data_IF_109162591953
#
_entry.id   IF_109162591953
#
_cell.length_a   1.000
_cell.length_b   1.000
_cell.length_c   1.000
_cell.angle_alpha   90.00
_cell.angle_beta   90.00
_cell.angle_gamma   90.00
#
_symmetry.space_group_name_H-M   'P 1'
#
loop_
_entity.id
_entity.type
_entity.pdbx_description
1 polymer ?
#
# COMPACT_ATOMS: atom_id res chain seq x y z
N UNK A 1 32.73 -33.89 -61.11
CA UNK A 1 32.98 -32.46 -61.05
C UNK A 1 32.78 -32.06 -60.16
N UNK A 2 33.65 -30.81 -59.67
CA UNK A 2 33.49 -30.05 -58.30
C UNK A 2 32.93 -29.59 -56.98
N UNK A 3 33.81 -30.40 -55.89
CA UNK A 3 33.82 -30.57 -54.95
C UNK A 3 32.89 -28.92 -54.33
N UNK A 4 32.80 -28.90 -52.97
CA UNK A 4 32.56 -27.53 -52.06
C UNK A 4 32.16 -28.39 -50.79
N UNK A 5 33.67 -28.46 -49.79
CA UNK A 5 33.39 -28.30 -48.22
C UNK A 5 32.96 -27.01 -48.04
N UNK A 6 32.27 -26.81 -47.03
CA UNK A 6 32.03 -25.66 -46.07
C UNK A 6 32.11 -26.15 -44.59
N UNK A 7 33.03 -26.58 -43.76
CA UNK A 7 33.08 -26.43 -42.33
C UNK A 7 32.26 -25.20 -42.04
N UNK A 8 31.83 -25.03 -40.52
CA UNK A 8 31.96 -24.75 -39.53
C UNK A 8 31.09 -24.16 -38.43
N UNK A 9 30.97 -23.83 -37.20
CA UNK A 9 30.32 -23.66 -36.27
C UNK A 9 29.08 -24.29 -36.28
N UNK A 10 29.08 -25.32 -35.44
CA UNK A 10 29.25 -25.51 -33.54
C UNK A 10 28.42 -23.95 -32.76
N UNK A 11 27.67 -24.54 -31.42
CA UNK A 11 27.16 -24.07 -30.68
C UNK A 11 26.32 -22.93 -30.65
N UNK A 12 24.88 -22.94 -31.22
CA UNK A 12 24.18 -21.86 -30.98
C UNK A 12 23.66 -22.42 -29.51
N UNK A 13 24.49 -21.79 -28.11
CA UNK A 13 24.40 -22.10 -27.21
C UNK A 13 23.16 -21.34 -26.40
N UNK A 14 22.47 -22.33 -26.00
CA UNK A 14 21.61 -22.18 -24.62
C UNK A 14 21.56 -20.37 -24.53
N UNK A 15 20.68 -19.43 -24.38
CA UNK A 15 20.87 -18.19 -23.94
C UNK A 15 19.71 -19.34 -22.60
N UNK A 16 20.28 -19.71 -21.60
CA UNK A 16 19.34 -19.48 -20.36
C UNK A 16 19.17 -18.22 -20.05
N UNK A 17 17.88 -17.25 -20.26
CA UNK A 17 17.84 -16.23 -19.71
C UNK A 17 17.58 -16.29 -18.36
N UNK A 18 18.19 -16.21 -17.65
CA UNK A 18 17.99 -16.09 -16.04
C UNK A 18 16.77 -15.17 -15.21
N UNK A 19 15.68 -15.56 -15.90
CA UNK A 19 14.43 -14.59 -15.30
C UNK A 19 15.13 -14.33 -13.80
N UNK A 20 15.87 -13.65 -13.34
CA UNK A 20 15.68 -12.46 -12.21
C UNK A 20 14.27 -12.40 -12.11
N UNK A 21 13.62 -13.27 -11.47
CA UNK A 21 12.27 -12.93 -10.81
C UNK A 21 12.79 -11.84 -9.32
N UNK A 22 13.00 -10.77 -10.10
CA UNK A 22 13.00 -9.59 -8.95
C UNK A 22 11.60 -9.69 -8.13
N UNK A 23 11.89 -10.53 -6.49
CA UNK A 23 10.66 -9.98 -5.86
C UNK A 23 10.58 -8.65 -5.46
N UNK A 24 9.12 -8.31 -6.48
CA UNK A 24 9.23 -6.52 -6.13
C UNK A 24 8.79 -7.30 -4.78
N UNK A 25 9.63 -6.24 -3.75
CA UNK A 25 8.98 -6.40 -2.38
C UNK A 25 7.65 -4.99 -2.57
N UNK A 26 6.70 -5.76 -2.69
CA UNK A 26 5.33 -4.62 -2.57
C UNK A 26 5.24 -3.60 -1.25
N UNK A 27 5.07 -2.56 -1.71
CA UNK A 27 5.53 -1.33 -0.50
C UNK A 27 4.25 -1.83 1.07
N UNK A 28 3.40 -2.05 0.17
CA UNK A 28 1.80 -2.25 0.30
C UNK A 28 2.20 -3.63 1.32
N UNK A 29 1.64 -3.87 2.62
CA UNK A 29 1.42 -4.98 3.39
C UNK A 29 -0.51 -5.07 3.66
N UNK A 30 -0.85 -5.67 3.26
CA UNK A 30 -2.54 -6.17 3.35
C UNK A 30 -2.86 -6.70 4.94
N UNK A 31 -3.35 -5.65 5.69
CA UNK A 31 -3.75 -6.09 7.52
C UNK A 31 -5.37 -7.01 7.36
N UNK A 32 -6.19 -5.97 7.10
CA UNK A 32 -7.47 -6.50 6.54
C UNK A 32 -8.79 -6.55 5.92
N UNK A 33 -9.15 -7.09 5.66
CA UNK A 33 -10.40 -7.03 4.40
C UNK A 33 -12.03 -6.83 5.26
N UNK A 34 -12.71 -5.88 5.00
CA UNK A 34 -13.86 -5.57 5.80
C UNK A 34 -15.19 -5.32 4.47
N UNK A 35 -16.69 -5.10 5.05
CA UNK A 35 -17.42 -4.44 3.99
C UNK A 35 -16.81 -3.24 3.23
N UNK A 36 -16.12 -2.42 3.18
CA UNK A 36 -15.50 -1.27 2.69
C UNK A 36 -14.66 -1.23 1.87
N UNK A 37 -13.51 -2.72 2.21
CA UNK A 37 -12.30 -2.17 1.31
C UNK A 37 -11.61 -3.42 2.11
N UNK A 38 -10.17 -3.06 1.29
CA UNK A 38 -8.38 -3.94 1.83
C UNK A 38 -8.28 -2.88 2.55
N UNK A 39 -7.77 -3.26 3.78
CA UNK A 39 -7.05 -1.88 4.69
C UNK A 39 -5.54 -2.27 4.32
N UNK A 40 -4.03 -1.50 4.28
CA UNK A 40 -2.58 -1.83 3.93
C UNK A 40 -1.77 -0.81 4.79
N UNK A 41 -0.93 -1.76 5.08
CA UNK A 41 -0.21 -0.71 5.83
C UNK A 41 1.43 -0.93 5.02
N UNK A 42 2.25 0.52 4.78
CA UNK A 42 3.80 0.53 4.64
C UNK A 42 4.56 0.34 5.64
N UNK A 43 4.94 -0.94 5.92
CA UNK A 43 5.59 -1.29 7.20
C UNK A 43 6.97 -1.00 7.25
N UNK A 44 7.23 -0.50 6.18
CA UNK A 44 8.77 0.43 6.04
C UNK A 44 8.38 1.64 6.26
N UNK A 45 7.38 2.68 6.81
CA UNK A 45 6.78 3.74 6.80
C UNK A 45 7.01 3.99 7.97
N UNK A 46 7.19 2.67 9.28
CA UNK A 46 6.52 2.36 10.55
C UNK A 46 7.97 3.22 11.17
N UNK A 47 7.93 4.53 12.05
CA UNK A 47 8.50 5.36 12.79
C UNK A 47 7.85 5.33 14.39
N UNK A 48 8.88 6.23 15.00
CA UNK A 48 8.65 6.80 16.75
C UNK A 48 8.87 8.17 16.80
N UNK A 49 8.17 9.03 17.15
CA UNK A 49 8.86 10.40 17.98
C UNK A 49 7.66 10.50 19.11
N UNK A 50 8.41 11.07 19.94
CA UNK A 50 7.14 11.10 21.30
C UNK A 50 7.06 9.91 21.82
N UNK A 51 7.41 8.90 21.93
CA UNK A 51 6.48 7.63 22.55
C UNK A 51 5.12 7.48 21.40
N UNK A 52 5.38 7.48 20.35
CA UNK A 52 4.10 7.73 19.62
C UNK A 52 4.27 7.10 17.85
N UNK A 53 3.46 6.19 17.68
CA UNK A 53 3.83 4.98 16.31
C UNK A 53 3.25 5.69 15.45
N UNK A 54 4.01 6.38 14.02
CA UNK A 54 3.29 6.73 13.11
C UNK A 54 3.54 5.34 11.74
N UNK A 55 2.61 5.44 10.58
CA UNK A 55 2.89 4.52 9.93
C UNK A 55 1.52 5.14 8.52
N UNK A 56 2.15 4.80 7.41
CA UNK A 56 1.12 4.96 6.34
C UNK A 56 0.42 4.06 5.71
N UNK A 57 -0.91 3.97 5.57
CA UNK A 57 -1.77 2.94 5.08
C UNK A 57 -2.50 3.47 4.05
N UNK A 58 -3.01 2.58 3.61
CA UNK A 58 -3.94 2.10 1.81
C UNK A 58 -4.84 1.48 2.70
N UNK A 59 -6.73 2.07 1.77
CA UNK A 59 -7.61 1.37 2.40
C UNK A 59 -7.97 1.29 0.31
N UNK A 60 -7.93 0.21 0.10
CA UNK A 60 -8.75 0.48 -1.43
C UNK A 60 -10.05 -0.01 -0.91
N UNK A 61 -11.05 0.41 -1.77
CA UNK A 61 -12.88 0.34 -1.66
C UNK A 61 -13.01 -0.73 -2.50
N UNK A 62 -14.25 -1.32 -2.38
CA UNK A 62 -14.70 -2.55 -3.65
C UNK A 62 -15.28 -1.73 -4.30
N UNK A 63 -16.39 -0.59 -3.73
CA UNK A 63 -16.52 0.44 -4.55
C UNK A 63 -16.64 1.42 -4.66
N UNK A 64 -17.22 2.60 -5.56
CA UNK A 64 -16.64 3.70 -5.92
C UNK A 64 -17.27 4.63 -4.60
N UNK A 65 -16.61 5.50 -3.78
CA UNK A 65 -17.53 6.46 -2.50
C UNK A 65 -17.63 8.03 -2.99
N UNK A 66 -17.69 8.65 -2.71
CA UNK A 66 -18.08 10.20 -3.08
C UNK A 66 -17.49 11.11 -2.01
N UNK A 67 -16.84 11.81 -2.14
CA UNK A 67 -16.59 12.98 -1.10
C UNK A 67 -17.87 14.08 -1.12
N UNK A 68 -17.60 15.07 0.15
CA UNK A 68 -18.56 15.35 0.82
C UNK A 68 -19.08 16.63 -0.62
N UNK A 69 -18.13 16.87 -1.49
CA UNK A 69 -18.24 17.66 -2.61
C UNK A 69 -18.85 16.72 -3.97
N UNK A 70 -18.75 15.26 -3.88
CA UNK A 70 -19.70 14.35 -4.80
C UNK A 70 -18.54 14.13 -6.05
N UNK A 71 -17.74 14.25 -5.62
CA UNK A 71 -16.31 13.47 -6.55
C UNK A 71 -15.73 12.14 -6.28
N UNK A 72 -16.22 11.38 -7.14
CA UNK A 72 -15.92 10.05 -7.25
C UNK A 72 -14.42 9.76 -6.49
N UNK A 73 -14.02 9.01 -5.63
CA UNK A 73 -13.00 8.11 -5.44
C UNK A 73 -13.20 6.68 -5.05
N UNK A 74 -11.71 5.87 -5.26
CA UNK A 74 -11.88 4.52 -5.02
C UNK A 74 -10.70 3.71 -4.08
N UNK A 75 -9.82 5.23 -3.67
CA UNK A 75 -9.02 4.75 -2.53
C UNK A 75 -8.33 5.82 -1.86
N UNK A 76 -7.50 5.57 -0.64
CA UNK A 76 -7.33 6.89 0.44
C UNK A 76 -6.17 5.87 0.87
N UNK A 77 -5.39 7.57 0.65
CA UNK A 77 -3.64 6.65 1.53
C UNK A 77 -3.89 7.78 2.68
N UNK A 78 -3.90 7.62 4.02
CA UNK A 78 -3.57 7.95 4.98
C UNK A 78 -1.90 7.84 5.93
N UNK A 79 -1.94 8.61 6.68
CA UNK A 79 -0.62 8.53 7.73
C UNK A 79 -1.28 8.85 9.05
N UNK A 80 -1.43 7.54 9.97
CA UNK A 80 -2.04 7.79 10.82
C UNK A 80 -1.17 7.67 12.32
N UNK A 81 -1.51 8.34 13.54
CA UNK A 81 -0.10 8.26 14.27
C UNK A 81 -1.22 7.52 15.73
N UNK A 82 -0.03 6.26 16.30
CA UNK A 82 -0.95 5.70 17.49
C UNK A 82 0.33 5.95 18.59
N UNK A 83 -0.36 6.47 19.91
CA UNK A 83 -0.43 5.95 21.25
C UNK A 83 -0.68 4.57 21.66
N UNK A 84 0.28 3.66 21.57
CA UNK A 84 0.10 2.33 22.29
C UNK A 84 -0.11 2.19 23.13
N UNK A 85 0.20 2.77 23.94
CA UNK A 85 -0.12 3.09 25.48
C UNK A 85 -1.31 3.28 25.84
N UNK A 86 -2.26 4.26 25.33
CA UNK A 86 -3.65 4.74 25.53
C UNK A 86 -4.60 4.12 24.72
N UNK A 87 -4.30 3.28 23.29
CA UNK A 87 -4.73 2.36 22.98
C UNK A 87 -5.81 3.61 21.72
N UNK A 88 -4.84 4.92 21.77
CA UNK A 88 -5.53 6.19 20.60
C UNK A 88 -5.12 5.87 19.48
N UNK A 89 -5.90 6.40 18.40
CA UNK A 89 -5.13 6.93 16.91
C UNK A 89 -5.51 8.20 17.08
N UNK A 90 -4.96 8.66 15.74
CA UNK A 90 -5.66 9.60 14.51
C UNK A 90 -4.88 9.53 13.69
N UNK A 91 -5.99 10.53 12.69
CA UNK A 91 -5.53 10.61 11.01
C UNK A 91 -4.61 11.68 11.36
N UNK A 92 -3.46 12.21 10.57
CA UNK A 92 -2.54 13.63 10.36
C UNK A 92 -3.09 13.67 9.26
N UNK A 93 -3.49 12.79 8.03
CA UNK A 93 -3.23 12.84 6.55
C UNK A 93 -4.07 12.48 5.62
N UNK A 94 -4.87 12.31 5.39
CA UNK A 94 -5.61 11.71 4.43
C UNK A 94 -5.67 12.10 2.50
N UNK A 95 -5.66 11.77 1.96
CA UNK A 95 -5.50 11.66 0.50
C UNK A 95 -6.45 10.65 -0.17
N UNK A 96 -7.56 11.57 -0.91
CA UNK A 96 -8.20 10.73 -1.75
C UNK A 96 -7.98 10.38 -3.47
N UNK A 97 -8.15 9.30 -3.97
CA UNK A 97 -7.65 8.94 -5.35
C UNK A 97 -8.67 8.43 -6.25
N UNK A 98 -8.91 8.76 -7.54
CA UNK A 98 -10.02 8.08 -8.24
C UNK A 98 -9.83 6.77 -8.93
N UNK A 99 -7.96 6.24 -8.49
CA UNK A 99 -7.88 4.92 -8.78
C UNK A 99 -8.14 4.03 -7.74
N UNK A 100 -7.69 2.62 -8.19
CA UNK A 100 -7.69 1.40 -6.84
C UNK A 100 -6.02 1.40 -6.28
N UNK A 101 -5.93 1.25 -5.38
CA UNK A 101 -4.93 1.06 -4.72
C UNK A 101 -3.46 1.91 -5.41
N UNK A 102 -4.36 3.58 -5.14
CA UNK A 102 -3.43 4.71 -5.20
C UNK A 102 -3.48 5.14 -6.40
N UNK A 103 -3.85 5.08 -7.11
CA UNK A 103 -3.47 5.41 -8.99
C UNK A 103 -4.64 6.60 -9.02
N UNK A 104 -4.21 7.12 -10.27
CA UNK A 104 -5.33 8.16 -10.64
C UNK A 104 -4.74 9.39 -10.26
N UNK A 105 -6.21 9.75 -10.43
CA UNK A 105 -6.01 11.57 -9.95
C UNK A 105 -6.32 11.28 -8.31
N UNK A 106 -5.46 12.55 -7.83
CA UNK A 106 -5.93 13.09 -6.64
C UNK A 106 -7.22 13.88 -6.58
N UNK A 107 -8.13 13.18 -5.79
CA UNK A 107 -9.53 14.05 -6.06
C UNK A 107 -9.61 15.25 -5.05
N UNK A 108 -8.89 15.01 -3.36
CA UNK A 108 -8.42 15.60 -2.52
C UNK A 108 -7.64 15.59 -1.58
N UNK A 109 -7.34 16.46 -0.57
CA UNK A 109 -5.87 16.45 0.33
C UNK A 109 -6.31 16.67 1.42
N UNK A 110 -6.34 16.24 2.38
CA UNK A 110 -6.67 16.88 4.06
C UNK A 110 -5.88 16.98 4.98
N UNK A 111 -5.61 18.06 5.70
CA UNK A 111 -4.36 17.85 6.67
C UNK A 111 -4.99 17.35 7.88
N UNK A 112 -4.34 17.50 9.17
CA UNK A 112 -4.37 16.68 10.55
C UNK A 112 -6.23 16.97 10.65
N UNK A 113 -6.90 15.94 10.12
CA UNK A 113 -8.35 15.35 10.26
C UNK A 113 -9.24 14.68 11.39
N UNK A 114 -8.80 14.56 12.52
CA UNK A 114 -9.45 13.95 13.97
C UNK A 114 -8.32 14.29 14.80
N UNK A 115 -8.72 14.62 15.69
CA UNK A 115 -8.56 14.42 17.28
C UNK A 115 -7.81 13.13 17.94
N UNK A 116 -7.23 13.11 18.65
CA UNK A 116 -7.21 11.82 19.07
C UNK A 116 -8.64 10.99 19.67
N UNK A 117 -8.80 9.62 19.05
CA UNK A 117 -10.06 8.79 19.50
C UNK A 117 -9.05 7.70 20.29
N UNK A 118 -9.97 6.89 20.77
CA UNK A 118 -9.50 5.32 21.09
C UNK A 118 -10.26 4.50 19.93
N UNK A 119 -9.23 3.52 20.00
CA UNK A 119 -9.26 2.24 19.50
C UNK A 119 -10.12 1.05 19.75
N UNK A 120 -11.28 1.18 18.38
CA UNK A 120 -12.25 0.56 18.87
C UNK A 120 -12.30 -0.50 18.42
N UNK A 121 -12.42 -1.96 19.25
CA UNK A 121 -11.88 -3.01 19.40
C UNK A 121 -12.19 -3.92 17.97
N UNK A 122 -13.36 -3.69 17.34
CA UNK A 122 -13.52 -4.28 16.15
C UNK A 122 -13.54 -3.13 14.71
N UNK A 123 -12.78 -2.33 15.25
CA UNK A 123 -12.37 -1.49 13.67
C UNK A 123 -11.09 -1.81 13.11
N UNK A 124 -10.84 -1.41 11.57
CA UNK A 124 -9.73 -1.98 10.85
C UNK A 124 -8.67 -1.67 12.03
N UNK A 125 -8.26 -0.37 12.17
CA UNK A 125 -7.18 0.38 13.34
C UNK A 125 -6.85 -0.49 14.15
N UNK A 126 -7.65 -0.95 15.00
CA UNK A 126 -7.34 -2.10 15.81
C UNK A 126 -6.42 -3.09 15.45
N UNK A 127 -6.44 -3.68 13.93
CA UNK A 127 -6.15 -4.51 13.39
C UNK A 127 -4.54 -4.41 12.64
N UNK A 128 -4.54 -2.64 12.45
CA UNK A 128 -3.35 -2.37 12.18
C UNK A 128 -2.13 -2.45 13.25
N UNK A 129 -3.12 -1.45 14.76
CA UNK A 129 -2.42 -1.18 16.00
C UNK A 129 -1.91 -2.76 16.29
N UNK A 130 -2.56 -3.61 15.92
CA UNK A 130 -1.89 -5.06 16.43
C UNK A 130 -0.50 -5.56 15.61
N UNK A 131 -0.12 -4.75 14.36
CA UNK A 131 1.04 -5.11 13.82
C UNK A 131 2.47 -4.43 14.32
N UNK A 132 1.86 -2.85 15.03
CA UNK A 132 2.89 -2.22 15.18
C UNK A 132 3.27 -2.02 16.48
N UNK A 133 2.22 -2.13 17.51
CA UNK A 133 2.49 -1.86 19.06
C UNK A 133 3.33 -2.80 19.93
#
# INVERSE_FOLDING_TARGET
>A
MKLRKTALCAFIGLICVMCSVANASTKWEAVTLNDLGLFYIDPKSITEEDGRKWVWTALDYKKPQSTGDGKAYLSTHSQIQLNCKLKMARVMHLTYYTGPMLTGQVVSRQGMLHEWLNIEATSPIQKIARRIC
#
